data_IF_210672112988
#
_entry.id   IF_210672112988
#
_cell.length_a   1.000
_cell.length_b   1.000
_cell.length_c   1.000
_cell.angle_alpha   90.00
_cell.angle_beta   90.00
_cell.angle_gamma   90.00
#
_symmetry.space_group_name_H-M   'P 1'
#
loop_
_entity.id
_entity.type
_entity.pdbx_description
1 polymer ?
#
# COMPACT_ATOMS: atom_id res chain seq x y z
N UNK A 1 27.24 -0.79 10.15
CA UNK A 1 26.29 0.14 9.70
C UNK A 1 24.78 -0.58 10.05
N UNK A 2 24.66 -1.96 9.54
CA UNK A 2 23.76 -2.89 9.27
C UNK A 2 23.86 -4.31 10.27
N UNK A 3 22.34 -4.75 11.10
CA UNK A 3 22.97 -6.06 11.37
C UNK A 3 22.89 -6.96 10.66
N UNK A 4 23.60 -7.77 11.13
CA UNK A 4 24.30 -8.99 10.95
C UNK A 4 23.81 -10.17 10.43
N UNK A 5 23.27 -11.45 9.55
CA UNK A 5 22.89 -11.97 9.51
C UNK A 5 23.35 -12.90 10.19
N UNK A 6 21.88 -13.91 11.05
CA UNK A 6 21.98 -14.45 12.38
C UNK A 6 21.60 -13.57 13.65
N UNK A 7 21.65 -12.82 13.64
CA UNK A 7 21.40 -11.97 14.37
C UNK A 7 19.52 -12.30 14.65
N UNK A 8 19.46 -11.89 16.08
CA UNK A 8 17.92 -11.72 17.10
C UNK A 8 17.30 -10.73 17.30
N UNK A 9 16.08 -10.68 17.27
CA UNK A 9 15.31 -9.58 17.59
C UNK A 9 14.28 -10.13 18.23
N UNK A 10 13.46 -9.07 19.33
CA UNK A 10 12.96 -9.36 20.17
C UNK A 10 12.90 -10.89 20.95
N UNK A 11 14.31 -11.00 21.26
CA UNK A 11 14.53 -12.19 22.78
C UNK A 11 14.48 -13.40 21.52
N UNK A 12 14.64 -13.63 20.17
CA UNK A 12 14.96 -14.62 19.47
C UNK A 12 13.39 -14.80 19.06
N UNK A 13 12.54 -13.99 18.82
CA UNK A 13 11.32 -14.20 17.94
C UNK A 13 11.98 -13.97 16.30
N UNK A 14 12.45 -13.54 16.24
CA UNK A 14 13.30 -12.93 14.65
C UNK A 14 14.59 -12.93 14.51
N UNK A 15 14.87 -13.72 13.92
CA UNK A 15 16.64 -14.06 12.97
C UNK A 15 16.32 -13.66 12.01
N UNK A 16 17.49 -11.97 11.81
CA UNK A 16 17.85 -11.65 10.57
C UNK A 16 18.27 -12.97 9.37
N UNK A 17 18.11 -12.92 8.10
CA UNK A 17 18.80 -13.63 7.28
C UNK A 17 19.71 -12.64 6.34
N UNK A 18 19.11 -11.92 5.56
CA UNK A 18 20.01 -11.17 4.76
C UNK A 18 18.99 -9.45 4.69
N UNK A 19 20.10 -8.50 3.53
CA UNK A 19 19.53 -7.57 3.47
C UNK A 19 18.56 -7.65 2.09
N UNK A 20 17.28 -6.70 2.35
CA UNK A 20 16.21 -6.68 1.01
C UNK A 20 16.52 -5.65 0.39
N UNK A 21 16.73 -4.35 1.55
CA UNK A 21 17.13 -2.94 0.69
C UNK A 21 17.26 -1.70 1.91
N UNK A 22 18.32 -0.60 1.56
CA UNK A 22 18.75 0.18 2.25
C UNK A 22 18.13 1.79 2.05
N UNK A 23 17.14 2.14 2.36
CA UNK A 23 17.39 3.78 2.09
C UNK A 23 17.74 5.14 2.88
N UNK A 24 17.46 6.30 2.22
CA UNK A 24 17.77 7.26 3.36
C UNK A 24 17.29 6.95 4.99
N UNK A 25 16.12 6.11 5.23
CA UNK A 25 15.16 6.31 6.58
C UNK A 25 14.86 5.45 7.09
N UNK A 26 15.77 4.38 6.58
CA UNK A 26 15.66 2.71 7.07
C UNK A 26 16.63 1.52 6.17
N UNK A 27 16.57 0.79 6.78
CA UNK A 27 17.11 -1.01 6.24
C UNK A 27 15.57 -1.76 6.46
N UNK A 28 15.71 -2.55 5.20
CA UNK A 28 14.94 -3.36 5.39
C UNK A 28 15.74 -4.85 4.85
N UNK A 29 14.77 -6.02 5.89
CA UNK A 29 15.61 -7.35 5.97
C UNK A 29 14.87 -8.50 6.10
N UNK A 30 15.38 -9.19 5.26
CA UNK A 30 14.61 -10.45 5.09
C UNK A 30 14.45 -11.31 6.95
N UNK A 31 14.01 -11.60 7.33
CA UNK A 31 14.07 -12.51 8.42
C UNK A 31 13.27 -13.84 8.26
N UNK A 32 13.61 -14.28 9.48
CA UNK A 32 12.70 -15.96 10.21
C UNK A 32 11.54 -15.20 11.59
N UNK A 33 10.52 -15.40 11.53
CA UNK A 33 9.47 -15.46 12.70
C UNK A 33 9.56 -17.06 12.93
N UNK A 34 10.53 -17.07 13.89
CA UNK A 34 10.91 -18.33 14.85
C UNK A 34 10.15 -19.41 15.46
N UNK A 35 8.88 -18.41 15.92
CA UNK A 35 7.64 -19.63 16.27
C UNK A 35 6.70 -19.64 15.46
N UNK A 36 6.84 -19.16 13.98
CA UNK A 36 5.82 -20.17 12.94
C UNK A 36 6.52 -20.60 11.77
N UNK A 37 7.65 -20.20 12.03
CA UNK A 37 8.83 -20.70 10.85
C UNK A 37 8.05 -19.85 9.63
N UNK A 38 8.48 -18.82 9.66
CA UNK A 38 7.67 -17.77 8.60
C UNK A 38 8.68 -17.13 8.40
N UNK A 39 8.80 -16.49 6.62
CA UNK A 39 9.52 -15.74 5.77
C UNK A 39 8.61 -14.04 6.83
N UNK A 40 9.79 -13.13 6.87
CA UNK A 40 8.87 -11.64 7.33
C UNK A 40 10.40 -11.32 6.85
N UNK A 41 9.62 -9.96 6.05
CA UNK A 41 10.56 -8.55 6.18
C UNK A 41 10.45 -8.06 6.83
N UNK A 42 11.54 -7.16 7.85
CA UNK A 42 11.43 -6.35 8.97
C UNK A 42 12.30 -4.72 8.27
N UNK A 43 11.71 -3.80 8.25
CA UNK A 43 12.16 -2.45 8.69
C UNK A 43 12.70 -2.02 9.75
N UNK A 44 13.91 -1.53 9.76
CA UNK A 44 14.39 -0.64 10.34
C UNK A 44 14.32 1.12 10.19
N UNK A 45 13.91 1.61 11.44
CA UNK A 45 14.25 2.89 11.24
C UNK A 45 15.80 3.37 11.20
N UNK A 46 16.48 4.07 10.20
CA UNK A 46 17.87 4.11 10.86
C UNK A 46 18.03 5.42 9.55
N UNK A 47 18.38 6.79 10.34
CA UNK A 47 18.59 8.00 9.24
C UNK A 47 20.19 7.59 9.14
N UNK A 48 20.56 7.23 8.04
CA UNK A 48 21.74 7.33 7.54
C UNK A 48 22.74 8.11 7.68
N UNK A 49 22.39 9.37 7.67
CA UNK A 49 23.18 10.77 7.78
C UNK A 49 23.15 11.17 9.31
N UNK A 50 22.79 10.33 9.72
CA UNK A 50 22.26 11.53 11.54
C UNK A 50 22.74 10.07 12.66
N UNK A 51 22.94 8.98 12.23
CA UNK A 51 22.54 7.32 13.07
C UNK A 51 24.52 6.68 12.57
N UNK A 52 24.91 6.13 13.91
CA UNK A 52 26.11 5.36 13.67
C UNK A 52 25.02 4.12 14.10
N UNK A 53 25.69 2.99 13.66
CA UNK A 53 25.29 1.58 14.26
C UNK A 53 27.11 1.25 15.25
N UNK A 54 26.92 0.85 16.90
CA UNK A 54 27.69 0.21 17.52
C UNK A 54 28.01 -1.37 17.26
N UNK A 55 28.85 -2.06 16.08
CA UNK A 55 29.28 -3.16 15.99
C UNK A 55 29.06 -4.55 16.63
N UNK A 56 29.34 -3.70 18.69
CA UNK A 56 29.43 -4.75 18.96
C UNK A 56 27.98 -4.97 20.10
N UNK A 57 27.27 -4.57 20.32
CA UNK A 57 25.94 -4.07 21.28
C UNK A 57 24.63 -3.79 19.90
N UNK A 58 24.68 -3.60 18.56
CA UNK A 58 23.76 -3.49 17.60
C UNK A 58 22.84 -2.06 17.69
N UNK A 59 23.03 -1.29 19.39
CA UNK A 59 22.60 -0.37 19.54
C UNK A 59 23.06 1.03 18.07
N UNK A 60 21.79 1.98 18.13
CA UNK A 60 22.30 3.21 17.77
C UNK A 60 22.85 4.13 18.35
N UNK A 61 23.92 4.78 18.18
CA UNK A 61 24.48 6.21 18.22
C UNK A 61 24.44 7.06 17.26
N UNK A 62 23.67 8.27 18.28
CA UNK A 62 22.85 9.64 17.48
C UNK A 62 24.12 10.63 18.10
N UNK A 63 24.49 11.92 16.89
CA UNK A 63 25.49 12.43 17.52
C UNK A 63 25.61 13.27 18.46
N UNK A 64 24.64 14.72 18.11
CA UNK A 64 24.81 16.10 18.67
C UNK A 64 22.87 15.96 19.36
N UNK A 65 23.08 16.91 20.27
CA UNK A 65 21.47 17.07 21.05
C UNK A 65 20.30 17.40 19.95
N UNK A 66 20.98 18.38 19.14
CA UNK A 66 19.71 18.36 18.05
C UNK A 66 19.05 17.26 16.95
N UNK A 67 20.56 16.54 16.99
CA UNK A 67 20.20 15.11 15.81
C UNK A 67 19.47 14.40 16.59
N UNK A 68 19.40 14.16 17.87
CA UNK A 68 18.68 13.30 18.25
C UNK A 68 17.03 13.94 18.51
N UNK A 69 17.18 14.71 18.58
CA UNK A 69 15.56 15.52 18.22
C UNK A 69 15.03 15.22 17.34
N UNK A 70 15.35 15.50 16.07
CA UNK A 70 15.23 15.44 14.60
C UNK A 70 14.92 14.15 14.19
N UNK A 71 16.40 13.21 14.59
CA UNK A 71 15.83 11.13 14.58
C UNK A 71 14.26 11.14 15.53
N UNK A 72 14.81 11.46 16.81
CA UNK A 72 13.10 11.10 17.40
C UNK A 72 11.69 11.25 17.08
N UNK A 73 11.80 12.75 16.23
CA UNK A 73 10.67 13.01 15.66
C UNK A 73 10.38 12.17 14.58
N UNK A 74 11.43 11.68 13.80
CA UNK A 74 11.34 10.64 12.63
C UNK A 74 10.96 9.12 13.21
N UNK A 75 11.77 8.89 13.74
CA UNK A 75 11.22 7.66 14.70
C UNK A 75 9.86 7.71 15.21
N UNK A 76 9.68 8.32 15.75
CA UNK A 76 7.99 8.40 16.14
C UNK A 76 6.72 8.87 15.02
N UNK A 77 7.48 9.14 13.64
CA UNK A 77 6.36 9.46 13.16
C UNK A 77 6.65 7.80 11.86
N UNK A 78 7.54 7.22 12.08
CA UNK A 78 7.74 5.58 11.32
C UNK A 78 6.92 4.55 12.08
N UNK A 79 7.24 4.88 13.39
CA UNK A 79 6.24 3.83 14.29
C UNK A 79 4.89 4.29 13.88
N UNK A 80 4.19 5.75 13.85
CA UNK A 80 2.96 5.88 13.71
C UNK A 80 2.54 5.55 12.00
N UNK A 81 2.85 5.70 11.20
CA UNK A 81 3.23 5.01 9.36
C UNK A 81 2.77 3.53 9.86
N UNK A 82 3.79 2.99 10.74
CA UNK A 82 3.41 1.51 10.64
C UNK A 82 1.73 1.06 11.74
N UNK A 83 1.65 1.87 12.43
CA UNK A 83 0.54 1.67 13.05
C UNK A 83 -0.52 1.96 12.62
N UNK A 84 -0.60 2.98 11.35
CA UNK A 84 -1.79 3.30 10.65
C UNK A 84 -1.83 2.23 9.36
N UNK A 85 -0.79 1.62 8.86
CA UNK A 85 -0.69 0.83 7.90
C UNK A 85 -1.35 -0.77 8.51
N UNK A 86 -1.17 -1.05 9.54
CA UNK A 86 -1.92 -1.99 10.44
C UNK A 86 -3.05 -2.37 10.70
N UNK A 87 -3.80 -1.13 10.76
CA UNK A 87 -5.48 -0.86 10.34
C UNK A 87 -5.91 -0.79 9.66
N UNK A 88 -5.05 -1.32 8.02
CA UNK A 88 -5.86 -2.06 6.61
C UNK A 88 -5.30 -3.11 6.39
N UNK A 89 -6.57 -3.29 5.77
CA UNK A 89 -7.00 -5.06 5.53
C UNK A 89 -7.49 -4.48 4.19
N UNK A 90 -6.22 -5.31 3.31
CA UNK A 90 -6.51 -4.88 1.46
C UNK A 90 -5.48 -5.68 0.64
N UNK A 91 -5.86 -6.77 -0.52
CA UNK A 91 -5.18 -7.53 -0.54
C UNK A 91 -3.87 -7.02 -1.61
N UNK A 92 -4.36 -5.91 -2.00
CA UNK A 92 -2.78 -4.90 -2.63
C UNK A 92 -2.24 -4.07 -1.88
N UNK A 93 -2.21 -4.28 -0.55
CA UNK A 93 -1.52 -3.21 0.59
C UNK A 93 -0.79 -4.42 1.23
N UNK A 94 0.65 -4.00 2.03
CA UNK A 94 1.41 -4.43 2.50
C UNK A 94 0.77 -5.30 3.98
N UNK A 95 1.10 -5.77 4.36
CA UNK A 95 0.26 -6.55 6.19
C UNK A 95 1.36 -6.26 7.05
N UNK A 96 1.25 -5.51 8.04
CA UNK A 96 1.81 -5.01 9.16
C UNK A 96 1.56 -6.68 10.17
N UNK A 97 2.52 -6.86 10.95
CA UNK A 97 2.37 -7.90 11.61
C UNK A 97 2.90 -7.71 13.35
N UNK A 98 3.51 -6.85 13.33
CA UNK A 98 4.08 -6.33 14.63
C UNK A 98 5.08 -5.09 14.43
N UNK A 99 5.18 -4.21 15.83
CA UNK A 99 5.87 -2.78 15.65
C UNK A 99 6.87 -3.28 17.19
N UNK A 100 8.18 -2.69 17.22
CA UNK A 100 8.45 -2.94 18.12
C UNK A 100 9.96 -1.46 18.02
N UNK A 101 10.47 -1.54 19.76
CA UNK A 101 11.38 -0.87 19.39
C UNK A 101 12.65 -1.46 20.48
N UNK A 102 13.87 -1.34 20.07
CA UNK A 102 14.85 -2.39 20.35
C UNK A 102 16.75 -1.77 19.89
N UNK A 103 17.57 -2.00 20.05
CA UNK A 103 18.70 -1.33 19.70
C UNK A 103 18.97 0.23 19.72
N UNK A 104 17.54 0.94 20.39
CA UNK A 104 17.93 2.65 20.74
C UNK A 104 17.47 3.07 18.72
N UNK A 105 16.55 2.04 18.36
CA UNK A 105 15.65 2.31 17.09
C UNK A 105 14.12 1.80 17.24
N UNK A 106 13.73 1.66 16.12
CA UNK A 106 12.29 1.00 16.09
C UNK A 106 12.83 0.25 14.32
N UNK A 107 11.28 -0.95 14.71
CA UNK A 107 11.11 -1.82 13.84
C UNK A 107 9.86 -2.27 13.27
N UNK A 108 9.71 -2.66 12.34
CA UNK A 108 8.12 -3.06 11.99
C UNK A 108 8.62 -4.42 10.82
N UNK A 109 7.62 -5.25 11.85
CA UNK A 109 7.75 -6.56 11.06
C UNK A 109 6.07 -6.86 9.69
N UNK A 110 6.75 -7.12 8.23
CA UNK A 110 5.58 -6.91 7.87
C UNK A 110 5.79 -8.03 6.88
N UNK A 111 4.63 -8.81 6.27
CA UNK A 111 4.63 -9.46 4.90
C UNK A 111 5.96 -9.38 4.18
N UNK A 112 6.37 -10.66 3.31
CA UNK A 112 7.44 -11.04 2.73
C UNK A 112 6.93 -11.29 1.49
N UNK A 113 7.36 -10.46 0.58
CA UNK A 113 7.21 -10.47 -0.85
C UNK A 113 8.42 -11.08 -1.45
N UNK A 114 8.65 -12.06 -2.21
CA UNK A 114 9.33 -11.97 -3.18
C UNK A 114 9.48 -12.56 -4.55
N UNK A 115 8.85 -11.56 -5.42
CA UNK A 115 8.48 -11.29 -6.48
C UNK A 115 8.87 -10.69 -7.14
N UNK A 116 10.01 -9.42 -6.01
CA UNK A 116 10.28 -8.30 -6.78
C UNK A 116 9.28 -7.33 -6.54
N UNK A 117 10.20 -5.82 -7.30
CA UNK A 117 9.09 -4.79 -7.48
C UNK A 117 8.81 -4.92 -9.00
N UNK A 118 8.24 -4.00 -9.54
CA UNK A 118 8.03 -3.30 -11.24
C UNK A 118 8.91 -2.68 -11.32
N UNK A 119 9.39 -1.98 -10.83
CA UNK A 119 11.21 -1.52 -11.46
C UNK A 119 11.82 -2.48 -11.87
N UNK A 120 12.10 -3.19 -10.55
CA UNK A 120 13.25 -4.36 -10.75
C UNK A 120 12.51 -5.16 -12.58
N UNK A 121 11.18 -5.46 -12.54
CA UNK A 121 10.79 -6.06 -13.70
C UNK A 121 11.04 -5.11 -14.64
N UNK A 122 10.76 -4.27 -15.10
CA UNK A 122 10.99 -3.04 -15.89
C UNK A 122 12.97 -3.02 -16.34
N UNK A 123 13.20 -3.26 -15.35
CA UNK A 123 15.06 -2.84 -15.28
C UNK A 123 15.58 -4.33 -15.85
N UNK A 124 14.56 -5.38 -15.94
CA UNK A 124 15.06 -6.47 -16.26
C UNK A 124 14.50 -7.12 -17.64
N UNK A 125 13.29 -6.55 -18.04
CA UNK A 125 12.34 -7.33 -19.03
C UNK A 125 11.74 -6.06 -19.94
N UNK A 126 12.26 -4.69 -19.81
CA UNK A 126 11.96 -4.06 -20.31
C UNK A 126 10.04 -2.96 -20.57
N UNK A 127 10.43 -2.80 -21.27
CA UNK A 127 8.73 -1.50 -21.09
C UNK A 127 7.64 -3.32 -20.60
N UNK A 128 6.56 -2.72 -20.79
CA UNK A 128 5.25 -3.71 -20.90
C UNK A 128 4.70 -3.06 -21.73
N UNK A 129 3.65 -4.15 -22.07
CA UNK A 129 2.78 -4.15 -23.04
C UNK A 129 1.21 -3.48 -22.13
N UNK A 130 0.55 -2.73 -23.42
CA UNK A 130 -0.73 -2.27 -22.72
C UNK A 130 -1.63 -3.13 -21.44
N UNK A 131 -1.90 -4.22 -21.91
CA UNK A 131 -3.02 -5.19 -20.69
C UNK A 131 -2.25 -5.67 -19.87
N UNK A 132 -0.65 -6.11 -19.61
CA UNK A 132 0.16 -5.89 -18.52
C UNK A 132 0.47 -4.62 -17.62
N UNK A 133 0.51 -3.90 -18.18
CA UNK A 133 0.60 -2.45 -17.21
C UNK A 133 -0.52 -2.05 -16.59
N UNK A 134 -1.90 -2.12 -17.36
CA UNK A 134 -3.20 -2.23 -16.71
C UNK A 134 -3.43 -2.81 -15.88
N UNK A 135 -3.29 -4.36 -15.72
CA UNK A 135 -3.22 -5.14 -14.52
C UNK A 135 -2.67 -5.10 -13.53
N UNK A 136 -2.01 -4.52 -13.44
CA UNK A 136 -0.83 -4.04 -12.35
C UNK A 136 -1.70 -2.94 -11.50
N UNK A 137 -1.84 -1.77 -12.70
CA UNK A 137 -2.05 -0.39 -12.55
C UNK A 137 -3.61 -0.64 -11.69
N UNK A 138 -4.43 -1.15 -12.07
CA UNK A 138 -6.37 -1.23 -11.84
C UNK A 138 -5.85 -1.68 -10.16
N UNK A 139 -5.12 -2.79 -10.45
CA UNK A 139 -4.76 -3.18 -8.52
C UNK A 139 -4.61 -2.88 -7.68
N UNK A 140 -3.20 -1.37 -8.88
CA UNK A 140 -2.96 0.01 -6.77
C UNK A 140 -4.61 0.78 -7.47
N UNK A 141 -4.86 0.71 -7.95
CA UNK A 141 -6.20 1.73 -8.29
C UNK A 141 -7.15 1.56 -7.20
N UNK A 142 -7.23 0.27 -7.23
CA UNK A 142 -8.54 -0.41 -5.66
C UNK A 142 -7.74 0.04 -4.50
N UNK A 143 -6.63 -0.20 -4.77
CA UNK A 143 -5.46 0.02 -3.44
C UNK A 143 -5.69 1.27 -3.02
N UNK A 144 -5.55 2.24 -3.77
CA UNK A 144 -5.76 3.77 -3.81
C UNK A 144 -7.13 4.15 -3.47
N UNK A 145 -8.24 3.51 -3.84
CA UNK A 145 -9.46 4.02 -3.51
C UNK A 145 -9.91 3.44 -2.31
N UNK A 146 -9.66 2.49 -1.73
CA UNK A 146 -9.77 1.79 -0.51
C UNK A 146 -8.86 3.05 0.73
N UNK A 147 -7.49 3.16 0.18
CA UNK A 147 -7.10 4.57 0.85
C UNK A 147 -7.87 5.62 1.10
N UNK A 148 -8.47 5.92 -0.05
CA UNK A 148 -8.92 7.67 -0.39
C UNK A 148 -10.27 7.49 0.52
N UNK A 149 -10.99 6.52 0.42
CA UNK A 149 -12.50 6.47 1.29
C UNK A 149 -11.97 6.44 2.54
N UNK A 150 -10.89 6.36 3.31
CA UNK A 150 -9.94 6.26 4.69
C UNK A 150 -9.88 7.35 5.06
N UNK A 151 -9.47 8.64 3.74
CA UNK A 151 -8.63 9.81 4.45
C UNK A 151 -7.28 9.63 4.39
N UNK A 152 -6.99 8.59 3.69
CA UNK A 152 -5.25 8.23 3.29
C UNK A 152 -5.07 8.29 2.27
N UNK A 153 -3.64 9.10 1.97
CA UNK A 153 -2.93 9.10 0.97
C UNK A 153 -1.87 8.60 0.66
N UNK A 154 -1.58 7.77 -0.05
CA UNK A 154 0.28 7.06 -0.01
C UNK A 154 1.14 7.90 0.13
N UNK A 155 0.77 8.95 -0.91
CA UNK A 155 2.23 10.03 -1.33
C UNK A 155 3.66 9.41 -1.84
N UNK A 156 3.56 8.34 -1.89
CA UNK A 156 4.96 7.97 -2.88
C UNK A 156 4.63 6.19 -3.70
N UNK A 157 3.33 7.07 -4.66
CA UNK A 157 3.29 5.55 -5.57
C UNK A 157 4.35 5.48 -6.66
N UNK A 158 5.04 4.69 -6.75
CA UNK A 158 5.97 4.36 -7.42
C UNK A 158 6.46 3.23 -8.25
N UNK A 159 6.89 2.55 -8.78
CA UNK A 159 7.40 1.00 -9.51
C UNK A 159 8.02 0.14 -8.61
N UNK A 160 9.21 1.10 -7.49
CA UNK A 160 9.59 0.38 -6.53
C UNK A 160 9.14 0.04 -5.44
N UNK A 161 8.03 0.72 -5.23
CA UNK A 161 7.17 0.70 -4.02
C UNK A 161 5.80 -0.39 -4.27
N UNK A 162 5.99 -0.82 -5.40
CA UNK A 162 4.94 -2.04 -6.15
C UNK A 162 5.47 -3.46 -5.97
N UNK A 163 5.80 -4.04 -4.54
CA UNK A 163 5.66 -5.17 -5.09
C UNK A 163 4.88 -6.01 -6.00
N UNK A 164 5.49 -7.45 -6.30
CA UNK A 164 4.84 -9.00 -6.57
C UNK A 164 5.10 -9.91 -5.80
N UNK A 165 3.99 -10.25 -5.54
CA UNK A 165 3.57 -11.65 -5.19
C UNK A 165 3.83 -12.66 -6.48
N UNK A 166 4.03 -13.99 -6.62
CA UNK A 166 4.31 -15.37 -7.08
C UNK A 166 3.18 -15.29 -7.93
N UNK A 167 2.04 -15.48 -7.54
CA UNK A 167 0.39 -15.18 -8.39
C UNK A 167 0.23 -14.48 -8.89
N UNK A 168 1.48 -13.42 -9.17
CA UNK A 168 0.73 -11.82 -9.97
C UNK A 168 0.29 -10.62 -9.20
N UNK A 169 0.19 -11.05 -8.39
CA UNK A 169 -1.04 -9.85 -7.13
C UNK A 169 0.58 -8.84 -7.26
N UNK A 170 -0.15 -7.45 -7.72
CA UNK A 170 0.45 -6.48 -7.00
C UNK A 170 0.51 -5.82 -5.48
N UNK A 171 1.67 -5.16 -4.88
CA UNK A 171 1.49 -4.93 -3.48
C UNK A 171 2.27 -3.63 -3.05
N UNK A 172 1.06 -2.57 -2.78
CA UNK A 172 1.31 -1.15 -2.67
C UNK A 172 2.33 -1.31 -0.88
N UNK A 173 3.62 -0.77 -1.06
CA UNK A 173 4.34 -1.02 0.53
C UNK A 173 4.94 0.36 0.57
N UNK A 174 5.40 0.39 1.19
CA UNK A 174 6.21 2.19 1.99
C UNK A 174 5.63 3.44 1.28
N UNK A 175 4.38 3.62 2.64
CA UNK A 175 3.23 4.80 2.45
C UNK A 175 4.65 6.51 2.85
N UNK A 176 4.69 6.66 1.99
CA UNK A 176 5.20 8.35 1.90
C UNK A 176 4.38 9.32 3.11
N UNK A 177 4.00 8.64 4.43
CA UNK A 177 3.44 9.52 5.58
C UNK A 177 4.26 9.88 6.30
N UNK A 178 5.70 9.85 6.37
CA UNK A 178 6.89 10.75 6.24
C UNK A 178 7.22 12.32 6.26
N UNK A 179 6.43 11.88 4.67
CA UNK A 179 6.01 13.54 3.60
C UNK A 179 5.21 14.32 4.77
N UNK A 180 4.20 13.56 5.71
CA UNK A 180 3.07 14.82 5.48
C UNK A 180 3.45 15.75 6.92
N UNK A 181 3.17 16.77 6.61
CA UNK A 181 3.17 17.69 7.86
C UNK A 181 2.85 17.60 9.49
N UNK A 182 3.26 18.28 10.45
CA UNK A 182 2.94 17.97 11.76
C UNK A 182 1.32 18.12 11.99
N UNK A 183 0.78 17.69 13.06
CA UNK A 183 -0.26 18.37 13.18
C UNK A 183 -0.91 19.69 13.01
N UNK A 184 -0.17 20.70 13.15
CA UNK A 184 0.13 22.14 13.25
C UNK A 184 0.30 22.87 11.62
N UNK A 185 0.08 21.96 10.55
CA UNK A 185 0.28 22.22 9.27
C UNK A 185 1.86 23.06 8.86
N UNK A 186 3.13 22.30 9.65
CA UNK A 186 3.98 22.72 9.27
C UNK A 186 5.29 21.91 8.97
N UNK A 187 5.64 22.14 8.02
CA UNK A 187 6.86 21.02 7.27
C UNK A 187 7.63 20.38 8.54
N UNK A 188 7.83 19.75 8.52
CA UNK A 188 8.81 19.08 9.78
C UNK A 188 10.25 19.35 9.27
N UNK A 189 10.79 19.61 8.01
CA UNK A 189 12.07 20.09 7.38
C UNK A 189 12.38 20.96 6.32
N UNK A 190 12.86 21.81 6.84
CA UNK A 190 13.31 22.39 5.49
C UNK A 190 13.74 22.54 4.13
N UNK A 191 13.96 21.03 4.07
CA UNK A 191 14.50 20.16 2.83
C UNK A 191 13.58 19.22 2.56
N UNK A 192 12.94 18.90 1.49
CA UNK A 192 12.23 18.06 0.83
C UNK A 192 12.85 17.23 0.72
N UNK A 193 13.04 15.98 1.66
CA UNK A 193 13.78 14.93 2.00
C UNK A 193 12.89 13.96 1.59
N UNK A 194 13.43 13.19 0.62
CA UNK A 194 12.75 12.10 -0.23
C UNK A 194 11.42 11.97 -1.29
N UNK A 195 11.95 12.98 -1.55
CA UNK A 195 11.14 13.44 -2.84
C UNK A 195 11.30 12.16 -4.02
N UNK A 196 10.14 11.27 -4.54
CA UNK A 196 10.27 10.86 -5.62
C UNK A 196 10.67 11.36 -6.82
N UNK A 197 11.46 12.05 -7.38
CA UNK A 197 11.52 12.74 -8.90
C UNK A 197 11.47 11.80 -9.91
N UNK A 198 10.10 12.78 -11.00
CA UNK A 198 9.44 12.35 -11.81
C UNK A 198 7.74 11.67 -11.23
N UNK A 199 7.69 10.96 -10.25
CA UNK A 199 6.23 10.46 -9.52
C UNK A 199 5.94 11.40 -8.46
N UNK A 200 6.62 12.16 -8.17
CA UNK A 200 5.83 13.71 -6.81
C UNK A 200 5.49 14.55 -7.52
N UNK A 201 4.30 15.23 -7.55
CA UNK A 201 3.68 16.04 -8.42
C UNK A 201 3.77 17.35 -8.15
N UNK A 202 4.06 18.88 -7.70
CA UNK A 202 4.09 20.26 -7.80
C UNK A 202 4.06 20.09 -6.35
N UNK A 203 2.82 19.74 -5.70
CA UNK A 203 2.45 20.02 -4.35
C UNK A 203 3.12 19.33 -3.90
N UNK A 204 3.81 18.24 -3.68
CA UNK A 204 4.95 18.06 -3.13
C UNK A 204 6.40 18.60 -2.99
N UNK A 205 6.67 19.65 -3.61
CA UNK A 205 7.58 20.54 -3.60
C UNK A 205 7.51 21.78 -2.95
N UNK A 206 6.17 22.37 -2.52
CA UNK A 206 6.14 23.44 -1.94
C UNK A 206 6.75 23.62 -0.33
N UNK A 207 7.57 25.08 -0.65
CA UNK A 207 8.21 24.97 0.72
C UNK A 207 7.02 25.48 1.60
N UNK A 208 6.50 24.87 2.54
CA UNK A 208 5.58 25.50 3.61
C UNK A 208 4.08 24.28 3.51
N UNK A 209 4.34 23.47 2.89
CA UNK A 209 3.40 22.47 2.73
C UNK A 209 2.18 23.16 1.85
N UNK A 210 1.13 22.16 1.40
CA UNK A 210 -0.04 22.03 1.62
C UNK A 210 -1.18 21.59 2.59
N UNK A 211 -1.84 22.38 2.91
CA UNK A 211 -2.76 21.85 4.46
C UNK A 211 -3.49 20.70 4.17
N UNK A 212 -3.86 19.85 3.20
CA UNK A 212 -3.98 18.83 2.76
C UNK A 212 -3.80 18.60 1.34
N UNK A 213 -3.52 17.03 1.19
CA UNK A 213 -3.33 16.00 0.37
C UNK A 213 -4.69 15.98 -0.19
N UNK A 214 -4.61 15.53 -1.77
CA UNK A 214 -5.97 15.10 -2.26
C UNK A 214 -5.82 13.77 -3.27
N UNK A 215 -6.41 13.02 -3.57
CA UNK A 215 -6.45 11.87 -4.37
C UNK A 215 -5.57 12.34 -5.71
N UNK A 216 -5.92 13.18 -6.21
CA UNK A 216 -4.97 13.83 -7.31
C UNK A 216 -3.79 13.61 -7.21
N UNK A 217 -3.02 14.04 -5.82
CA UNK A 217 -1.25 13.82 -5.79
C UNK A 217 -1.39 12.20 -5.94
N UNK A 218 -1.86 11.40 -5.53
CA UNK A 218 -1.64 9.96 -5.90
C UNK A 218 -1.87 9.64 -7.12
N UNK A 219 -2.97 9.89 -7.61
CA UNK A 219 -3.26 9.76 -9.21
C UNK A 219 -2.40 10.18 -9.99
N UNK A 220 -1.09 11.34 -9.84
CA UNK A 220 -0.05 12.05 -10.82
C UNK A 220 0.72 11.09 -10.45
N UNK A 221 1.20 10.14 -9.34
CA UNK A 221 2.05 8.81 -9.10
C UNK A 221 1.80 7.68 -10.02
N UNK A 222 0.17 7.60 -9.92
CA UNK A 222 -0.35 6.55 -11.09
C UNK A 222 -0.13 6.36 -12.03
N UNK A 223 -0.12 7.74 -12.66
CA UNK A 223 -0.06 8.40 -14.51
C UNK A 223 1.32 7.89 -14.40
N UNK A 224 2.45 8.70 -13.65
CA UNK A 224 3.72 8.56 -13.76
C UNK A 224 4.50 6.70 -13.92
N UNK A 225 3.89 6.43 -12.99
CA UNK A 225 3.87 4.79 -12.57
C UNK A 225 3.86 4.48 -13.73
N UNK A 226 2.31 4.44 -14.67
CA UNK A 226 1.92 4.04 -16.02
C UNK A 226 2.98 4.10 -16.78
N UNK A 227 2.90 5.61 -17.07
CA UNK A 227 4.19 6.12 -18.02
C UNK A 227 5.24 5.06 -18.40
N UNK A 228 6.02 5.12 -17.11
CA UNK A 228 7.15 4.29 -16.19
C UNK A 228 7.18 2.87 -17.40
N UNK A 229 5.88 2.09 -16.53
CA UNK A 229 5.50 0.65 -17.25
C UNK A 229 5.71 0.13 -18.97
N UNK A 230 5.21 1.57 -19.60
CA UNK A 230 4.88 1.41 -20.81
C UNK A 230 6.12 1.70 -21.89
N UNK A 231 7.25 2.51 -21.11
CA UNK A 231 7.96 3.20 -21.65
C UNK A 231 9.57 2.72 -21.31
N UNK A 232 9.39 2.22 -20.59
CA UNK A 232 10.65 2.06 -19.77
C UNK A 232 11.48 3.41 -19.09
N UNK A 233 11.18 4.79 -19.38
CA UNK A 233 12.02 5.48 -19.23
C UNK A 233 11.25 6.46 -17.73
N UNK A 234 12.23 6.71 -17.31
CA UNK A 234 12.22 7.66 -16.18
C UNK A 234 10.99 8.85 -16.58
N UNK A 235 9.95 8.81 -16.23
CA UNK A 235 9.24 9.77 -15.81
C UNK A 235 9.42 11.40 -15.88
N UNK A 236 9.07 12.46 -16.30
CA UNK A 236 9.64 14.00 -16.40
C UNK A 236 9.46 14.28 -14.53
N UNK A 237 10.28 15.34 -14.42
CA UNK A 237 10.04 15.87 -13.66
C UNK A 237 8.87 16.74 -13.66
N UNK A 238 7.53 17.12 -12.27
CA UNK A 238 6.65 17.88 -12.34
C UNK A 238 6.55 19.08 -12.66
N UNK A 239 8.23 19.86 -12.61
CA UNK A 239 8.24 21.42 -13.20
C UNK A 239 8.46 21.48 -14.66
N UNK A 240 9.12 20.32 -15.22
CA UNK A 240 9.37 20.01 -16.41
C UNK A 240 7.75 19.80 -17.33
N UNK A 241 7.11 19.06 -16.86
CA UNK A 241 5.69 18.86 -17.42
C UNK A 241 4.76 20.11 -17.50
N UNK A 242 5.01 20.75 -16.19
CA UNK A 242 4.66 22.49 -16.14
C UNK A 242 4.97 23.40 -17.17
N UNK A 243 6.65 23.57 -17.76
CA UNK A 243 6.55 23.94 -18.20
C UNK A 243 6.77 23.76 -19.71
N UNK A 244 7.23 22.67 -19.95
CA UNK A 244 7.09 21.93 -21.42
C UNK A 244 6.18 20.76 -21.71
N UNK A 245 5.03 20.57 -21.00
CA UNK A 245 4.25 19.52 -21.25
C UNK A 245 5.08 18.74 -20.80
N UNK A 246 4.03 17.20 -21.14
CA UNK A 246 4.37 16.04 -21.06
C UNK A 246 4.66 15.41 -22.50
N UNK A 247 6.18 14.71 -22.94
CA UNK A 247 6.38 14.19 -23.83
C UNK A 247 5.22 13.28 -24.89
N UNK A 248 5.44 13.39 -25.83
CA UNK A 248 4.96 12.57 -26.73
C UNK A 248 5.35 10.77 -26.59
N UNK A 249 3.86 10.58 -26.21
CA UNK A 249 3.92 8.84 -25.97
C UNK A 249 4.16 8.42 -27.03
N UNK A 250 4.91 6.94 -27.10
CA UNK A 250 5.03 6.18 -28.21
C UNK A 250 3.54 5.77 -28.84
N UNK A 251 3.43 6.01 -30.52
CA UNK A 251 2.23 5.40 -30.96
C UNK A 251 1.89 3.66 -30.79
N UNK A 252 2.62 3.34 -30.13
CA UNK A 252 1.86 1.93 -30.12
C UNK A 252 1.21 1.52 -28.84
N UNK A 253 1.16 2.97 -27.57
CA UNK A 253 0.62 2.60 -26.37
C UNK A 253 -0.95 3.28 -27.00
N UNK A 254 -1.89 2.43 -26.67
CA UNK A 254 -3.30 2.72 -27.23
C UNK A 254 -3.86 4.56 -26.70
N UNK A 255 -4.71 4.63 -27.53
CA UNK A 255 -4.97 6.32 -27.09
C UNK A 255 -5.82 6.29 -25.69
N UNK A 256 -6.10 5.99 -25.23
CA UNK A 256 -7.16 5.55 -24.47
C UNK A 256 -6.18 6.07 -23.42
N UNK A 257 -5.15 5.04 -23.13
CA UNK A 257 -4.38 4.93 -21.72
C UNK A 257 -3.09 6.06 -22.07
N UNK A 258 -2.78 7.11 -23.57
CA UNK A 258 -2.26 7.79 -23.55
C UNK A 258 -2.89 8.98 -22.70
N UNK A 259 -4.32 9.22 -23.28
CA UNK A 259 -5.12 10.01 -22.70
C UNK A 259 -5.10 10.39 -20.61
N UNK A 260 -5.09 8.51 -20.59
CA UNK A 260 -5.27 8.71 -19.22
C UNK A 260 -4.17 9.14 -18.12
N UNK A 261 -2.58 8.90 -19.09
CA UNK A 261 -1.41 9.12 -18.63
C UNK A 261 -1.49 10.88 -18.43
N UNK A 262 -1.84 11.65 -19.77
CA UNK A 262 -1.87 13.12 -20.04
C UNK A 262 -2.87 13.67 -18.81
N UNK A 263 -3.69 13.22 -19.05
CA UNK A 263 -5.13 13.71 -17.68
C UNK A 263 -4.09 13.53 -16.20
N UNK A 264 -3.68 12.32 -15.76
CA UNK A 264 -3.02 11.93 -14.46
C UNK A 264 -2.30 12.71 -13.72
N UNK A 265 -1.11 12.70 -15.37
CA UNK A 265 -0.03 13.34 -14.91
C UNK A 265 0.16 15.44 -15.60
N UNK A 266 -1.18 15.84 -15.43
CA UNK A 266 -1.60 17.18 -15.24
C UNK A 266 -1.06 18.13 -14.10
N UNK A 267 0.10 18.99 -14.83
CA UNK A 267 0.88 19.80 -13.61
C UNK A 267 0.26 20.52 -12.23
N UNK A 268 -1.51 21.12 -12.91
CA UNK A 268 -1.83 21.59 -11.73
C UNK A 268 -3.05 20.56 -10.83
N UNK A 269 -3.40 20.37 -9.81
CA UNK A 269 -4.02 19.37 -8.73
C UNK A 269 -5.19 19.09 -9.08
N UNK A 270 -5.79 20.53 -9.54
CA UNK A 270 -7.46 20.82 -9.81
C UNK A 270 -7.77 20.37 -11.79
N UNK A 271 -6.86 20.11 -12.31
CA UNK A 271 -7.26 19.54 -13.85
C UNK A 271 -6.61 17.67 -13.64
N UNK A 272 -6.85 17.40 -12.78
CA UNK A 272 -6.21 15.99 -12.85
C UNK A 272 -7.67 15.26 -12.60
N UNK A 273 -7.73 14.07 -12.79
CA UNK A 273 -8.88 13.07 -11.80
C UNK A 273 -9.05 13.57 -10.69
N UNK A 274 -10.08 13.55 -9.95
CA UNK A 274 -10.44 14.18 -8.41
C UNK A 274 -10.38 13.08 -7.68
N UNK A 275 -10.77 11.44 -8.34
CA UNK A 275 -11.20 10.52 -7.66
C UNK A 275 -10.10 8.91 -8.61
N UNK A 276 -10.32 7.90 -8.03
CA UNK A 276 -9.75 6.68 -8.82
C UNK A 276 -11.04 6.21 -9.89
N UNK A 277 -12.40 6.61 -9.79
CA UNK A 277 -13.30 6.85 -10.75
C UNK A 277 -12.91 7.16 -12.14
N UNK A 278 -12.77 8.34 -11.48
CA UNK A 278 -12.79 8.89 -12.56
C UNK A 278 -11.35 9.02 -13.23
N UNK A 279 -10.31 8.66 -12.84
CA UNK A 279 -9.01 8.15 -13.65
C UNK A 279 -9.75 6.88 -14.16
N UNK A 280 -10.20 5.79 -14.06
CA UNK A 280 -10.59 4.69 -14.46
C UNK A 280 -11.47 5.16 -15.65
N UNK A 281 -12.28 6.45 -15.79
CA UNK A 281 -13.00 6.42 -16.53
C UNK A 281 -12.41 7.29 -17.96
N UNK A 282 -11.07 7.49 -17.98
CA UNK A 282 -10.48 8.04 -18.67
C UNK A 282 -9.74 6.67 -19.54
N UNK A 283 -9.79 5.30 -18.74
CA UNK A 283 -9.11 4.03 -19.34
C UNK A 283 -10.30 3.42 -20.57
N UNK A 284 -11.37 3.89 -19.91
CA UNK A 284 -12.90 3.25 -20.64
C UNK A 284 -13.26 3.97 -21.35
N UNK A 285 -13.13 5.02 -21.71
CA UNK A 285 -14.33 6.19 -22.90
C UNK A 285 -14.39 5.43 -24.15
N UNK A 286 -13.20 4.47 -24.42
CA UNK A 286 -13.63 4.18 -25.80
C UNK A 286 -14.41 2.95 -26.18
N UNK A 287 -15.14 2.55 -25.04
CA UNK A 287 -16.22 1.67 -25.03
C UNK A 287 -17.43 2.49 -25.03
N UNK A 288 -17.82 3.10 -25.68
CA UNK A 288 -19.40 3.51 -26.03
C UNK A 288 -20.01 2.74 -26.34
N UNK A 289 -21.45 2.71 -25.09
CA UNK A 289 -22.22 1.43 -25.69
C UNK A 289 -23.17 2.12 -27.31
N UNK A 290 -21.80 1.37 -28.02
CA UNK A 290 -22.66 1.68 -29.68
C UNK A 290 -23.56 1.20 -29.79
N UNK A 291 -24.86 1.37 -29.81
CA UNK A 291 -25.93 0.92 -30.47
C UNK A 291 -26.30 -0.66 -30.12
N UNK A 292 -27.04 -0.53 -29.34
CA UNK A 292 -28.23 -1.31 -29.77
C UNK A 292 -29.09 -0.33 -30.39
N UNK A 293 -29.03 -1.24 -31.94
CA UNK A 293 -29.97 -1.42 -32.67
C UNK A 293 -29.38 -1.58 -34.10
N UNK A 294 -29.52 -3.00 -34.83
CA UNK A 294 -29.97 -3.48 -35.86
C UNK A 294 -30.81 -4.79 -35.48
N UNK A 295 -31.95 -5.55 -35.35
CA UNK A 295 -32.65 -6.86 -35.60
C UNK A 295 -32.72 -6.86 -36.64
N UNK A 296 -31.51 -7.32 -37.00
CA UNK A 296 -31.99 -8.77 -38.33
C UNK A 296 -32.03 -9.68 -37.70
N UNK A 297 -33.72 -9.97 -38.23
CA UNK A 297 -34.33 -11.54 -38.35
C UNK A 297 -33.72 -12.26 -38.79
N UNK A 298 -33.27 -13.33 -38.62
CA UNK A 298 -32.83 -14.26 -39.42
C UNK A 298 -33.75 -15.35 -39.44
N UNK A 299 -34.44 -15.91 -40.53
CA UNK A 299 -35.79 -17.00 -40.12
C UNK A 299 -34.59 -18.09 -40.01
N UNK A 300 -34.74 -19.06 -39.06
CA UNK A 300 -34.25 -20.14 -38.57
C UNK A 300 -35.71 -21.19 -39.00
N UNK A 301 -35.27 -22.44 -39.45
CA UNK A 301 -36.03 -23.33 -39.65
C UNK A 301 -36.57 -23.76 -38.35
N UNK A 302 -37.93 -24.35 -38.44
CA UNK A 302 -38.35 -25.36 -37.17
C UNK A 302 -37.33 -26.39 -37.24
N UNK A 303 -37.02 -27.33 -36.74
CA UNK A 303 -36.57 -28.63 -36.11
C UNK A 303 -37.27 -29.04 -35.53
N UNK A 304 -38.06 -29.99 -35.07
CA UNK A 304 -38.53 -30.30 -33.81
C UNK A 304 -37.90 -31.61 -33.42
N UNK A 305 -37.32 -31.57 -32.00
CA UNK A 305 -36.66 -32.79 -31.76
C UNK A 305 -37.54 -33.17 -30.68
N UNK A 306 -38.06 -34.28 -30.52
CA UNK A 306 -38.59 -34.62 -28.92
C UNK A 306 -37.90 -34.67 -27.36
N UNK A 307 -38.09 -34.38 -26.72
CA UNK A 307 -38.28 -34.33 -25.23
C UNK A 307 -37.57 -36.00 -24.83
N UNK A 308 -36.68 -36.40 -24.08
CA UNK A 308 -36.28 -37.33 -22.99
C UNK A 308 -35.88 -36.47 -22.32
N UNK A 309 -36.41 -36.76 -20.57
CA UNK A 309 -36.39 -36.20 -19.52
C UNK A 309 -35.55 -37.39 -18.79
N UNK A 310 -34.41 -37.16 -18.09
CA UNK A 310 -33.64 -37.40 -17.36
C UNK A 310 -34.03 -36.82 -16.15
N UNK A 311 -34.07 -37.00 -14.77
CA UNK A 311 -33.85 -36.23 -13.52
C UNK A 311 -32.15 -36.17 -12.76
N UNK A 312 -31.70 -35.11 -12.88
CA UNK A 312 -30.79 -34.42 -12.41
C UNK A 312 -31.32 -33.47 -11.18
N UNK A 313 -31.12 -34.17 -9.89
CA UNK A 313 -31.67 -33.56 -8.77
C UNK A 313 -30.16 -32.38 -8.41
N UNK A 314 -30.64 -31.13 -8.36
CA UNK A 314 -29.10 -29.83 -7.85
C UNK A 314 -30.00 -30.10 -6.48
N UNK A 315 -28.99 -30.06 -5.92
CA UNK A 315 -28.72 -30.04 -3.83
C UNK A 315 -28.96 -28.65 -3.74
N UNK A 316 -29.99 -28.49 -2.99
CA UNK A 316 -30.64 -27.05 -2.24
C UNK A 316 -29.42 -26.43 -1.35
N UNK A 317 -28.87 -25.27 -1.38
CA UNK A 317 -27.98 -24.37 -0.89
C UNK A 317 -28.60 -24.71 1.05
N UNK A 318 -27.67 -25.23 1.63
CA UNK A 318 -27.63 -25.44 2.96
C UNK A 318 -27.87 -23.78 3.81
N UNK A 319 -28.93 -23.64 4.87
CA UNK A 319 -29.17 -22.82 5.22
C UNK A 319 -28.28 -22.42 6.86
N UNK A 320 -27.46 -21.76 6.64
CA UNK A 320 -26.70 -20.97 7.49
C UNK A 320 -27.28 -20.56 8.92
N UNK A 321 -27.40 -21.16 9.99
CA UNK A 321 -27.58 -21.11 11.42
C UNK A 321 -27.66 -19.42 11.69
N UNK A 322 -28.39 -18.82 12.18
CA UNK A 322 -28.79 -17.55 12.40
C UNK A 322 -28.67 -17.54 14.28
N UNK A 323 -27.71 -17.76 14.87
CA UNK A 323 -27.43 -17.78 16.24
C UNK A 323 -28.80 -16.74 16.47
N UNK A 324 -29.53 -17.07 17.22
CA UNK A 324 -30.55 -16.85 18.17
C UNK A 324 -30.31 -15.84 18.98
N UNK A 325 -30.52 -14.24 18.94
CA UNK A 325 -30.00 -13.36 20.37
C UNK A 325 -30.53 -13.65 21.57
N UNK A 326 -30.77 -15.16 21.84
CA UNK A 326 -31.40 -15.21 23.64
C UNK A 326 -30.55 -15.77 24.09
N UNK A 327 -29.64 -16.74 23.49
CA UNK A 327 -27.98 -17.42 23.73
C UNK A 327 -26.89 -15.73 24.53
N UNK A 328 -27.50 -15.07 24.02
CA UNK A 328 -25.98 -13.38 25.35
C UNK A 328 -26.95 -13.28 26.08
N UNK A 329 -28.47 -13.73 26.71
CA UNK A 329 -29.21 -13.15 27.35
C UNK A 329 -28.45 -14.01 28.83
N UNK A 330 -28.11 -15.54 28.32
CA UNK A 330 -28.03 -16.67 29.31
C UNK A 330 -26.78 -16.27 30.21
N UNK A 331 -25.55 -16.14 29.07
CA UNK A 331 -24.26 -15.99 29.32
C UNK A 331 -24.11 -14.30 30.48
N UNK A 332 -24.91 -13.57 29.87
CA UNK A 332 -24.89 -12.34 30.80
C UNK A 332 -25.36 -12.50 32.10
N UNK A 333 -26.23 -13.28 32.29
CA UNK A 333 -26.79 -13.77 33.23
C UNK A 333 -25.80 -14.94 34.14
N UNK A 334 -25.27 -15.86 33.37
CA UNK A 334 -24.20 -16.22 34.61
C UNK A 334 -23.43 -15.51 34.56
N UNK A 335 -22.72 -14.53 34.53
CA UNK A 335 -21.68 -13.73 34.88
C UNK A 335 -22.09 -12.80 36.73
N UNK A 336 -23.24 -12.73 35.81
CA UNK A 336 -23.64 -11.71 36.84
C UNK A 336 -23.72 -12.78 38.53
N UNK A 337 -24.37 -14.06 38.30
CA UNK A 337 -24.45 -14.75 39.24
C UNK A 337 -22.92 -15.45 39.63
N UNK A 338 -22.22 -15.53 38.99
CA UNK A 338 -20.27 -15.50 39.74
C UNK A 338 -20.36 -14.36 40.05
N UNK A 339 -20.10 -13.43 39.83
CA UNK A 339 -19.50 -11.77 40.41
C UNK A 339 -20.16 -11.98 41.55
N UNK A 340 -21.70 -11.48 41.92
CA UNK A 340 -21.94 -12.06 43.10
C UNK A 340 -21.77 -13.12 44.40
N UNK A 341 -21.53 -14.34 43.71
CA UNK A 341 -20.59 -15.50 44.68
C UNK A 341 -19.18 -15.20 44.77
N UNK A 342 -18.44 -14.34 44.30
CA UNK A 342 -17.64 -13.87 44.47
C UNK A 342 -17.42 -12.79 45.30
N UNK A 343 -17.97 -11.48 44.88
CA UNK A 343 -18.12 -10.70 45.95
C UNK A 343 -18.52 -11.02 47.45
N UNK A 344 -19.52 -12.00 47.79
CA UNK A 344 -19.72 -12.68 49.01
C UNK A 344 -19.01 -13.45 49.64
N UNK A 345 -17.99 -13.50 49.14
CA UNK A 345 -16.70 -14.94 49.54
C UNK A 345 -15.63 -13.65 50.04
N UNK A 346 -15.84 -12.69 49.27
CA UNK A 346 -14.59 -11.40 50.01
C UNK A 346 -14.85 -10.68 50.98
N UNK A 347 -16.53 -11.00 51.50
CA UNK A 347 -16.39 -9.72 52.43
C UNK A 347 -16.82 -10.77 53.74
N UNK A 348 -16.62 -12.28 53.68
CA UNK A 348 -16.39 -13.41 54.56
C UNK A 348 -14.84 -13.62 55.66
N UNK A 349 -13.91 -12.87 54.41
CA UNK A 349 -12.21 -12.81 55.21
C UNK A 349 -11.87 -11.61 55.67
N UNK A 350 -12.87 -10.91 56.24
CA UNK A 350 -12.70 -9.52 56.95
C UNK A 350 -13.70 -9.50 57.80
N UNK A 351 -13.80 -9.79 58.74
CA UNK A 351 -14.06 -10.28 60.29
C UNK A 351 -13.24 -11.18 61.43
#
# INVERSE_FOLDING_TARGET
MQLQSGSFLQGGKYKIESILGQGGFGITYQALQTGLNRQVAIKEFFMKDYCERNEKTSHIIMGTQSSRELVERFRQKFIKEAQIIAGLAHTHIISIYDVFEENDTAYYVMEYIDGGSLKERIETNGAMSDSEALSYVLQIADALEYLHHRKTMHLDVKPSNILLRNNGEAVLIDFGISKRYDDTGNQTSSTPIGISKGYAPLEQYKQGGVKTFSPGTDIYSLGATLFYLLTSQQPPEASDVNDEGLPALPTKISPLIRKAIQGAMQPRCKDRPQNINEFLTLLNEGIKPGLENETTILDTPKNEFVAKEHPSSIPKPQRIFLFKKEWLWGVIALILILCTIWLSRTNKTSN
#
